data_IF_067595469699
#
_entry.id   IF_067595469699
#
_cell.length_a   1.000
_cell.length_b   1.000
_cell.length_c   1.000
_cell.angle_alpha   90.00
_cell.angle_beta   90.00
_cell.angle_gamma   90.00
#
_symmetry.space_group_name_H-M   'P 1'
#
loop_
_entity.id
_entity.type
_entity.pdbx_description
1 polymer ?
#
# COMPACT_ATOMS: atom_id res chain seq x y z
N UNK A 1 5.15 2.63 -12.54
CA UNK A 1 6.61 2.36 -11.81
C UNK A 1 6.98 0.75 -11.85
N UNK A 2 8.59 0.73 -11.85
CA UNK A 2 9.05 -0.17 -11.73
C UNK A 2 9.12 -0.83 -10.89
N UNK A 3 9.01 -2.23 -10.57
CA UNK A 3 8.74 -3.08 -9.54
C UNK A 3 9.65 -2.81 -8.13
N UNK A 4 11.06 -2.52 -8.97
CA UNK A 4 12.34 -2.30 -7.91
C UNK A 4 12.32 -0.96 -7.39
N UNK A 5 12.09 0.33 -8.15
CA UNK A 5 11.91 1.48 -7.07
C UNK A 5 10.73 1.74 -6.30
N UNK A 6 9.69 0.73 -6.44
CA UNK A 6 8.57 0.48 -5.01
C UNK A 6 8.68 -0.94 -4.27
N UNK A 7 9.74 -1.82 -4.19
CA UNK A 7 10.75 -2.55 -3.61
C UNK A 7 11.66 -1.59 -2.57
N UNK A 8 12.33 -1.04 -2.98
CA UNK A 8 13.11 -0.14 -2.40
C UNK A 8 12.96 1.04 -1.63
N UNK A 9 11.40 1.82 -2.03
CA UNK A 9 10.58 2.64 -1.11
C UNK A 9 10.00 1.82 -0.02
N UNK A 10 9.53 0.59 -0.30
CA UNK A 10 8.62 -0.27 0.91
C UNK A 10 9.88 -0.55 2.11
N UNK A 11 10.90 -0.77 2.06
CA UNK A 11 12.06 -1.22 2.61
C UNK A 11 12.12 -0.12 3.68
N UNK A 12 12.51 1.02 3.02
CA UNK A 12 13.01 2.36 3.98
C UNK A 12 11.66 2.73 4.54
N UNK A 13 10.05 2.73 4.26
CA UNK A 13 9.29 2.90 4.81
C UNK A 13 9.30 1.68 6.11
N UNK A 14 9.23 0.57 6.24
CA UNK A 14 9.26 -0.56 6.95
C UNK A 14 10.24 0.08 8.04
N UNK A 15 11.43 -0.03 7.33
CA UNK A 15 12.96 0.21 8.36
C UNK A 15 12.53 1.42 9.20
N UNK A 16 11.86 2.52 8.86
CA UNK A 16 11.14 3.65 9.48
C UNK A 16 9.82 3.10 10.30
N UNK A 17 9.69 2.32 10.39
CA UNK A 17 8.71 1.69 11.26
C UNK A 17 7.12 2.00 10.62
N UNK A 18 6.73 2.14 9.43
CA UNK A 18 5.60 2.55 8.97
C UNK A 18 5.02 1.69 7.95
N UNK A 19 4.33 1.58 7.67
CA UNK A 19 3.32 0.50 6.91
C UNK A 19 3.15 0.16 5.27
N UNK A 20 2.94 -0.38 4.73
CA UNK A 20 2.82 -1.03 2.98
C UNK A 20 1.79 -1.96 2.71
N UNK A 21 1.31 -1.92 2.13
CA UNK A 21 0.22 -2.52 1.71
C UNK A 21 -0.60 -2.09 0.58
N UNK A 22 -1.29 -2.90 -0.20
CA UNK A 22 -2.52 -2.96 -1.42
C UNK A 22 -3.49 -2.13 -1.00
N UNK A 23 -4.19 -1.64 -2.03
CA UNK A 23 -5.51 -1.53 -1.59
C UNK A 23 -6.35 -1.98 -0.57
N UNK A 24 -6.42 -3.48 -0.96
CA UNK A 24 -6.91 -4.10 -0.08
C UNK A 24 -6.31 -4.95 1.27
N UNK A 25 -5.50 -3.95 1.71
CA UNK A 25 -4.65 -4.19 3.07
C UNK A 25 -3.64 -5.42 3.06
N UNK A 26 -3.47 -5.94 1.80
CA UNK A 26 -2.77 -7.00 1.56
C UNK A 26 -1.14 -6.70 1.53
N UNK A 27 -0.51 -7.91 1.38
CA UNK A 27 1.03 -7.56 0.69
C UNK A 27 1.37 -7.73 -0.91
N UNK A 28 0.51 -8.16 -1.52
CA UNK A 28 0.83 -8.17 -2.65
C UNK A 28 1.06 -6.74 -3.86
N UNK A 29 1.06 -5.72 -3.32
CA UNK A 29 1.53 -4.20 -3.53
C UNK A 29 2.35 -4.12 -5.16
N UNK A 30 3.24 -5.14 -5.20
CA UNK A 30 4.68 -5.46 -5.80
C UNK A 30 4.25 -5.76 -6.99
N UNK A 31 3.36 -6.91 -6.98
CA UNK A 31 2.72 -7.45 -8.46
C UNK A 31 1.28 -6.82 -9.01
N UNK A 32 0.75 -6.04 -8.17
CA UNK A 32 -0.83 -5.87 -8.09
C UNK A 32 0.03 -3.94 -8.70
N UNK A 33 0.78 -3.24 -8.65
CA UNK A 33 1.12 -2.18 -8.44
C UNK A 33 0.71 -0.99 -8.25
N UNK A 34 0.06 -1.41 -6.82
CA UNK A 34 -0.23 -0.04 -6.45
C UNK A 34 -0.22 -0.25 -4.72
N UNK A 35 0.01 0.56 -4.09
CA UNK A 35 0.61 1.11 -2.88
C UNK A 35 -0.19 1.79 -2.07
N UNK A 36 -0.45 1.50 -1.19
CA UNK A 36 -0.34 2.61 0.28
C UNK A 36 0.74 2.87 1.39
N UNK A 37 1.26 3.49 1.69
CA UNK A 37 2.24 3.36 3.13
C UNK A 37 2.18 5.04 3.70
N UNK A 38 2.61 4.75 4.93
CA UNK A 38 2.88 5.68 5.52
C UNK A 38 2.69 5.32 7.44
N UNK A 39 3.03 6.20 8.09
CA UNK A 39 2.85 5.98 9.16
C UNK A 39 1.84 4.94 10.23
N UNK A 40 1.74 4.15 11.36
CA UNK A 40 0.97 3.69 11.56
C UNK A 40 -0.97 4.54 12.04
N UNK A 41 -1.10 5.91 12.28
CA UNK A 41 -1.89 6.41 12.35
C UNK A 41 -2.63 6.77 10.56
N UNK A 42 -1.92 7.35 10.22
CA UNK A 42 -2.16 7.82 8.55
C UNK A 42 -2.58 6.13 7.52
N UNK A 43 -2.00 5.31 7.64
CA UNK A 43 -2.08 4.09 7.35
C UNK A 43 -3.24 3.80 7.44
N UNK A 44 -4.16 3.02 8.36
CA UNK A 44 -5.64 2.87 8.58
C UNK A 44 -6.58 4.14 8.55
N UNK A 45 -6.00 5.01 8.78
CA UNK A 45 -7.05 6.52 7.57
C UNK A 45 -7.19 5.98 6.68
N UNK A 46 -5.73 6.43 5.65
CA UNK A 46 -6.11 5.78 4.21
C UNK A 46 -6.85 4.76 3.57
N UNK A 47 -6.12 3.83 4.20
CA UNK A 47 -6.97 2.77 4.02
C UNK A 47 -8.75 2.52 4.09
N UNK A 48 -8.83 3.32 5.03
CA UNK A 48 -10.38 3.34 5.19
C UNK A 48 -11.41 4.01 4.21
N UNK A 49 -10.41 5.23 4.12
CA UNK A 49 -11.46 6.12 3.32
C UNK A 49 -10.99 5.58 1.72
N UNK A 50 -9.95 4.79 1.35
CA UNK A 50 -10.11 4.28 -0.08
C UNK A 50 -11.33 3.33 -0.44
N UNK A 51 -10.81 2.46 0.84
CA UNK A 51 -11.59 0.62 0.54
C UNK A 51 -13.09 1.24 -0.34
N UNK A 52 -14.28 1.89 0.06
CA UNK A 52 -15.36 2.15 -0.42
C UNK A 52 -15.47 2.57 -1.59
N UNK A 53 -14.54 3.56 -2.26
CA UNK A 53 -14.28 3.96 -3.59
C UNK A 53 -13.86 3.03 -4.61
N UNK A 54 -12.99 1.81 -4.40
CA UNK A 54 -12.22 0.87 -5.35
C UNK A 54 -13.18 0.55 -6.19
N UNK A 55 -12.90 0.14 -7.17
CA UNK A 55 -13.07 -0.18 -8.51
C UNK A 55 -13.11 -1.70 -8.64
N UNK A 56 -14.21 -2.63 -8.57
CA UNK A 56 -14.22 -3.98 -8.54
C UNK A 56 -12.70 -4.73 -9.18
N UNK A 57 -12.05 -3.82 -10.31
CA UNK A 57 -10.83 -4.13 -10.88
C UNK A 57 -9.52 -4.21 -10.05
N UNK A 58 -9.72 -3.50 -8.73
CA UNK A 58 -8.61 -3.60 -7.97
C UNK A 58 -9.30 -3.97 -6.56
N UNK A 59 -10.01 -4.17 -6.76
CA UNK A 59 -10.35 -5.87 -5.00
C UNK A 59 -9.79 -6.77 -4.78
N UNK A 60 -9.41 -7.39 -6.40
CA UNK A 60 -9.30 -8.26 -6.56
C UNK A 60 -7.52 -8.82 -6.11
#
# INVERSE_FOLDING_TARGET
LSGWAMAAGALLMQEAGGLVSDFTGGHDFLEKGHVVAGNTKCFKAVLTAIQPHLPASLKR
#
